data_IF_139983091737
#
_entry.id   IF_139983091737
#
_cell.length_a   1.000
_cell.length_b   1.000
_cell.length_c   1.000
_cell.angle_alpha   90.00
_cell.angle_beta   90.00
_cell.angle_gamma   90.00
#
_symmetry.space_group_name_H-M   'P 1'
#
loop_
_entity.id
_entity.type
_entity.pdbx_description
1 polymer ?
#
# COMPACT_ATOMS: atom_id res chain seq x y z
N UNK A 1 21.81 -1.51 2.53
CA UNK A 1 20.09 -2.08 2.44
C UNK A 1 20.39 -1.98 1.07
N UNK A 2 20.14 -3.13 0.22
CA UNK A 2 19.83 -3.05 -1.32
C UNK A 2 17.85 -2.97 -1.28
N UNK A 3 17.49 -1.76 -1.38
CA UNK A 3 16.53 -1.31 -1.66
C UNK A 3 16.01 -1.94 -2.99
N UNK A 4 15.50 -3.26 -2.89
CA UNK A 4 14.89 -3.53 -4.27
C UNK A 4 14.24 -2.60 -4.89
N UNK A 5 14.64 -1.92 -5.98
CA UNK A 5 14.17 -1.11 -6.67
C UNK A 5 12.64 -1.57 -7.44
N UNK A 6 11.28 -1.10 -6.55
CA UNK A 6 10.16 -2.01 -6.76
C UNK A 6 9.70 -1.85 -8.38
N UNK A 7 9.66 -2.62 -9.30
CA UNK A 7 9.28 -2.46 -10.58
C UNK A 7 8.07 -1.50 -10.66
N UNK A 8 7.78 -0.94 -11.62
CA UNK A 8 6.74 -0.32 -12.54
C UNK A 8 5.10 -0.79 -11.87
N UNK A 9 4.43 -0.47 -11.07
CA UNK A 9 3.09 -0.66 -10.96
C UNK A 9 2.09 -0.84 -11.99
N UNK A 10 1.69 -2.54 -12.10
CA UNK A 10 0.64 -2.65 -13.41
C UNK A 10 -0.55 -1.68 -13.38
N UNK A 11 -0.67 -0.40 -13.27
CA UNK A 11 -2.03 0.20 -13.71
C UNK A 11 -1.18 0.96 -15.04
N UNK A 12 -2.47 1.66 -15.68
CA UNK A 12 -2.45 2.24 -16.82
C UNK A 12 -1.38 3.23 -17.01
N UNK A 13 -0.88 3.68 -17.92
CA UNK A 13 -0.51 5.04 -17.72
C UNK A 13 -1.33 6.32 -18.06
N UNK A 14 -2.79 6.44 -18.26
CA UNK A 14 -3.68 7.48 -17.76
C UNK A 14 -3.58 7.70 -16.63
N UNK A 15 -3.75 6.40 -15.45
CA UNK A 15 -4.14 6.46 -14.19
C UNK A 15 -2.78 7.14 -13.17
N UNK A 16 -1.68 6.39 -14.35
CA UNK A 16 -0.44 7.18 -13.40
C UNK A 16 -0.11 8.21 -13.62
N UNK A 17 -0.53 9.03 -15.17
CA UNK A 17 -0.45 10.79 -15.06
C UNK A 17 -1.22 11.36 -14.33
N UNK A 18 -2.32 10.96 -14.07
CA UNK A 18 -3.10 11.18 -13.12
C UNK A 18 -3.04 11.60 -12.07
N UNK A 19 -2.39 10.76 -11.42
CA UNK A 19 -1.62 10.48 -9.98
C UNK A 19 -0.44 11.40 -9.85
N UNK A 20 0.55 11.54 -11.09
CA UNK A 20 1.58 12.42 -10.65
C UNK A 20 0.68 13.83 -10.94
N UNK A 21 0.27 13.84 -11.45
CA UNK A 21 -0.74 15.70 -11.58
C UNK A 21 -1.31 15.81 -9.70
N UNK A 22 -2.03 15.19 -9.42
CA UNK A 22 -2.58 14.91 -8.10
C UNK A 22 -1.37 15.19 -7.49
N UNK A 23 -0.60 14.65 -7.03
CA UNK A 23 0.63 14.88 -6.54
C UNK A 23 1.82 15.94 -6.46
N UNK A 24 1.40 16.32 -7.87
CA UNK A 24 2.29 17.79 -8.47
C UNK A 24 2.62 18.93 -7.65
N UNK A 25 1.84 19.42 -6.68
CA UNK A 25 1.51 20.05 -5.82
C UNK A 25 1.16 19.50 -4.42
N UNK A 26 1.25 20.80 -3.77
CA UNK A 26 0.56 20.67 -2.56
C UNK A 26 -1.17 21.12 -2.46
N UNK A 27 -1.14 22.23 -4.00
CA UNK A 27 -2.32 22.73 -4.25
C UNK A 27 -3.09 21.46 -4.90
N UNK A 28 -2.52 20.69 -5.82
CA UNK A 28 -3.07 19.65 -6.53
C UNK A 28 -3.65 18.70 -5.36
N UNK A 29 -2.77 18.20 -4.52
CA UNK A 29 -3.32 17.40 -3.54
C UNK A 29 -5.22 17.53 -2.92
N UNK A 30 -4.61 19.19 -2.74
CA UNK A 30 -5.63 19.76 -2.29
C UNK A 30 -7.05 19.67 -2.61
N UNK A 31 -6.98 19.94 -4.42
CA UNK A 31 -8.14 19.55 -5.58
C UNK A 31 -7.96 18.08 -5.50
N UNK A 32 -7.30 17.22 -5.76
CA UNK A 32 -7.49 15.71 -5.22
C UNK A 32 -8.36 15.02 -4.62
N UNK A 33 -7.87 15.43 -2.95
CA UNK A 33 -9.23 15.59 -1.82
C UNK A 33 -10.62 16.31 -2.46
N UNK A 34 -10.59 17.19 -2.59
CA UNK A 34 -12.15 17.78 -3.26
C UNK A 34 -12.58 17.06 -3.76
N UNK A 35 -12.21 16.67 -5.06
CA UNK A 35 -12.68 15.53 -6.01
C UNK A 35 -12.96 14.48 -5.19
N UNK A 36 -12.80 13.74 -4.38
CA UNK A 36 -13.14 12.78 -3.31
C UNK A 36 -13.92 13.19 -2.63
N UNK A 37 -14.33 14.40 -2.15
CA UNK A 37 -15.52 14.69 -1.33
C UNK A 37 -14.87 15.20 -0.27
N UNK A 38 -13.36 14.95 0.10
CA UNK A 38 -12.57 15.69 1.37
C UNK A 38 -12.31 16.59 1.39
N UNK A 39 -12.20 17.18 2.80
CA UNK A 39 -11.65 18.59 2.94
C UNK A 39 -9.84 17.89 3.75
N UNK A 40 -8.82 18.39 3.22
CA UNK A 40 -7.97 18.35 3.73
C UNK A 40 -7.52 20.12 4.34
N UNK A 41 -6.70 19.75 5.54
CA UNK A 41 -5.99 20.65 6.11
C UNK A 41 -4.47 21.16 5.54
N UNK A 42 -4.47 22.54 4.83
CA UNK A 42 -2.78 22.48 4.67
C UNK A 42 -1.84 21.67 5.59
N UNK A 43 -1.65 21.49 6.73
CA UNK A 43 -0.41 20.64 7.25
C UNK A 43 -0.51 19.42 6.81
N UNK A 44 -1.77 18.63 6.78
CA UNK A 44 -1.91 17.65 5.91
C UNK A 44 -1.81 17.08 4.51
N UNK A 45 -1.91 18.44 3.65
CA UNK A 45 -2.09 18.31 2.49
C UNK A 45 -0.33 18.12 2.00
N UNK A 46 0.16 18.73 2.96
CA UNK A 46 1.80 18.89 2.67
C UNK A 46 2.00 17.88 3.31
N UNK A 47 1.93 16.82 3.77
CA UNK A 47 2.33 15.19 4.61
C UNK A 47 1.86 14.87 3.39
N UNK A 48 0.53 14.74 2.48
CA UNK A 48 0.44 13.77 1.36
C UNK A 48 1.36 14.20 0.34
N UNK A 49 1.56 15.28 0.09
CA UNK A 49 2.09 15.68 -0.69
C UNK A 49 3.87 15.12 -0.97
N UNK A 50 4.07 15.52 0.52
CA UNK A 50 5.79 14.75 0.62
C UNK A 50 5.91 13.05 0.46
N UNK A 51 4.89 12.68 1.48
CA UNK A 51 5.18 11.33 1.19
C UNK A 51 4.57 10.55 -0.21
N UNK A 52 3.87 11.36 -1.17
CA UNK A 52 3.45 11.17 -2.52
C UNK A 52 4.41 11.34 -3.69
N UNK A 53 5.28 11.90 -3.30
CA UNK A 53 6.76 12.31 -3.87
C UNK A 53 7.87 10.99 -3.67
N UNK A 54 8.27 11.20 -2.20
CA UNK A 54 9.28 10.20 -1.99
C UNK A 54 8.61 8.76 -1.82
N UNK A 55 7.30 8.52 -1.93
CA UNK A 55 6.86 6.90 -2.47
C UNK A 55 6.04 6.89 -3.30
N UNK A 56 6.07 7.52 -4.34
CA UNK A 56 5.08 7.76 -5.54
C UNK A 56 4.97 6.23 -6.23
N UNK A 57 5.57 5.20 -6.74
CA UNK A 57 6.09 3.95 -6.88
C UNK A 57 4.64 2.80 -5.94
N UNK A 58 5.13 3.49 -4.32
CA UNK A 58 4.39 2.50 -3.80
C UNK A 58 3.17 3.02 -3.72
N UNK A 59 2.28 4.18 -3.78
CA UNK A 59 1.31 4.77 -3.87
C UNK A 59 0.28 4.06 -5.31
N UNK A 60 1.26 4.09 -5.98
CA UNK A 60 0.46 3.13 -7.20
C UNK A 60 0.67 2.01 -7.23
N UNK A 61 1.36 1.15 -6.40
CA UNK A 61 0.80 -0.32 -6.22
C UNK A 61 -0.20 -0.43 -5.62
N UNK A 62 -0.69 0.76 -4.19
CA UNK A 62 -1.44 0.38 -3.82
C UNK A 62 -3.00 0.73 -4.43
N UNK A 63 -2.74 1.48 -5.39
CA UNK A 63 -4.25 1.92 -5.81
C UNK A 63 -4.20 0.87 -7.28
N UNK A 64 -3.28 -0.16 -7.66
CA UNK A 64 -3.08 -1.68 -8.35
C UNK A 64 -4.01 -2.25 -7.14
N UNK A 65 -3.58 -2.78 -6.12
CA UNK A 65 -4.31 -3.51 -5.01
C UNK A 65 -5.17 -3.86 -4.57
N UNK A 66 -5.77 -2.38 -4.23
CA UNK A 66 -7.01 -1.51 -4.29
C UNK A 66 -8.07 -2.15 -5.48
N UNK A 67 -7.62 -1.85 -6.78
CA UNK A 67 -8.21 -2.33 -8.10
C UNK A 67 -8.38 -3.72 -7.89
N UNK A 68 -7.62 -4.55 -7.26
CA UNK A 68 -7.59 -6.17 -7.81
C UNK A 68 -8.47 -7.00 -6.47
N UNK A 69 -8.34 -6.08 -5.21
CA UNK A 69 -9.21 -6.54 -4.16
C UNK A 69 -11.00 -6.35 -4.37
N UNK A 70 -11.11 -5.53 -5.33
CA UNK A 70 -12.61 -4.99 -5.46
C UNK A 70 -13.21 -6.33 -6.71
N UNK A 71 -12.41 -7.12 -6.83
CA UNK A 71 -12.71 -8.34 -7.87
C UNK A 71 -12.39 -9.43 -7.85
N UNK A 72 -11.40 -10.22 -6.55
CA UNK A 72 -11.61 -11.08 -6.19
C UNK A 72 -11.61 -11.70 -4.97
N UNK A 73 -11.15 -13.16 -4.32
CA UNK A 73 -11.19 -13.92 -3.17
C UNK A 73 -9.51 -13.57 -3.12
N UNK A 74 -9.46 -12.55 -2.18
CA UNK A 74 -8.59 -11.62 -2.14
C UNK A 74 -7.02 -11.95 -0.92
N UNK A 75 -6.79 -13.22 -0.41
CA UNK A 75 -5.88 -13.42 0.43
C UNK A 75 -4.38 -13.25 -0.47
N UNK A 76 -4.03 -13.57 -0.99
CA UNK A 76 -2.56 -13.35 -1.85
C UNK A 76 -2.19 -11.86 -1.80
N UNK A 77 -3.12 -11.14 -2.94
CA UNK A 77 -2.93 -9.70 -2.88
C UNK A 77 -3.14 -9.38 -1.58
N UNK A 78 -3.81 -9.25 -0.46
CA UNK A 78 -4.00 -8.83 0.87
C UNK A 78 -2.45 -9.11 1.43
N UNK A 79 -2.05 -9.99 1.41
CA UNK A 79 -0.68 -10.55 2.24
C UNK A 79 0.75 -9.75 1.39
N UNK A 80 0.61 -9.52 0.32
CA UNK A 80 1.66 -9.03 -0.67
C UNK A 80 1.40 -6.94 -0.60
N UNK A 81 0.60 -6.82 -0.08
CA UNK A 81 -0.08 -5.30 0.00
C UNK A 81 0.58 -5.20 1.56
N UNK A 82 0.10 -5.89 2.62
CA UNK A 82 0.61 -6.17 3.66
C UNK A 82 2.09 -6.46 3.85
N UNK A 83 2.50 -6.89 3.30
CA UNK A 83 4.16 -7.28 3.29
C UNK A 83 5.10 -5.89 2.66
N UNK A 84 4.46 -5.19 1.81
CA UNK A 84 5.07 -3.78 0.99
C UNK A 84 4.87 -2.86 1.59
N UNK A 85 3.88 -2.52 2.43
CA UNK A 85 3.63 -1.78 3.35
C UNK A 85 4.66 -1.72 4.81
N UNK A 86 5.11 -2.91 5.39
CA UNK A 86 5.74 -3.21 6.26
C UNK A 86 7.19 -3.13 5.66
N UNK A 87 7.72 -3.52 4.76
CA UNK A 87 8.77 -3.17 4.29
C UNK A 87 9.56 -1.86 4.51
N UNK A 88 8.60 -0.78 3.86
CA UNK A 88 8.55 0.54 3.74
C UNK A 88 8.46 1.42 5.24
N UNK A 89 8.20 0.58 5.96
CA UNK A 89 8.21 1.44 7.90
C UNK A 89 7.35 2.24 7.74
N UNK A 90 6.65 2.65 7.00
CA UNK A 90 5.03 3.34 6.94
C UNK A 90 4.44 3.67 8.02
N UNK A 91 4.41 4.62 9.18
CA UNK A 91 4.02 4.93 10.37
C UNK A 91 2.32 4.99 10.19
N UNK A 92 1.81 5.69 9.15
CA UNK A 92 0.72 6.35 9.07
C UNK A 92 0.11 5.98 7.73
N UNK A 93 0.11 5.23 7.26
CA UNK A 93 -0.24 4.71 5.60
C UNK A 93 -1.11 5.20 4.75
N UNK A 94 -2.48 4.87 5.96
CA UNK A 94 -4.02 5.65 5.41
C UNK A 94 -3.89 7.12 5.54
N UNK A 95 -3.20 7.69 6.47
CA UNK A 95 -2.67 9.53 6.07
C UNK A 95 -1.93 10.11 4.82
N UNK A 96 -0.89 9.51 5.00
CA UNK A 96 -0.16 9.48 3.64
C UNK A 96 -0.76 9.30 2.62
N UNK A 97 -1.50 8.60 2.07
CA UNK A 97 -1.87 7.99 0.49
C UNK A 97 -3.14 8.24 0.57
N UNK A 98 -4.22 9.04 1.42
CA UNK A 98 -5.57 8.82 1.40
C UNK A 98 -6.17 9.20 0.36
N UNK A 99 -5.47 10.77 -0.11
CA UNK A 99 -6.38 11.25 -0.88
C UNK A 99 -6.09 11.19 -2.43
N UNK A 100 -4.94 11.16 -2.95
CA UNK A 100 -4.36 11.09 -4.23
C UNK A 100 -4.31 9.66 -4.33
N UNK A 101 -4.02 8.67 -3.92
CA UNK A 101 -3.48 7.18 -3.95
C UNK A 101 -5.19 6.42 -3.31
N UNK A 102 -6.07 7.05 -2.27
CA UNK A 102 -7.20 6.68 -2.52
C UNK A 102 -7.14 5.34 -1.60
N UNK A 103 -6.09 5.00 -0.68
CA UNK A 103 -5.79 4.26 0.22
C UNK A 103 -6.23 4.49 2.22
N UNK A 104 -7.26 4.65 2.05
CA UNK A 104 -7.84 4.89 3.38
C UNK A 104 -7.66 4.11 4.65
N UNK A 105 -8.34 4.12 5.40
CA UNK A 105 -8.18 3.34 7.09
C UNK A 105 -9.25 2.13 6.86
N UNK A 106 -10.58 2.27 5.95
CA UNK A 106 -11.02 1.20 5.43
C UNK A 106 -9.98 -0.01 4.22
N UNK A 107 -9.62 0.56 3.81
CA UNK A 107 -8.54 -0.46 2.48
C UNK A 107 -7.14 -1.01 3.68
N UNK A 108 -7.16 0.03 4.66
CA UNK A 108 -5.47 -0.77 5.57
C UNK A 108 -6.22 -1.70 6.55
N UNK A 109 -7.25 -1.34 6.82
CA UNK A 109 -7.91 -2.52 7.99
C UNK A 109 -8.01 -3.64 7.06
N UNK A 110 -8.48 -3.83 5.52
CA UNK A 110 -8.59 -4.89 5.17
C UNK A 110 -8.09 -5.77 4.77
N UNK A 111 -6.80 -4.81 4.43
CA UNK A 111 -5.30 -5.76 3.87
C UNK A 111 -4.49 -5.70 5.65
N UNK A 112 -4.91 -5.11 6.50
CA UNK A 112 -4.17 -5.85 8.02
C UNK A 112 -5.20 -7.31 8.63
N UNK A 113 -6.03 -6.77 8.44
CA UNK A 113 -7.24 -8.21 9.08
C UNK A 113 -6.78 -9.12 8.26
N UNK A 114 -6.82 -9.06 7.18
CA UNK A 114 -6.49 -10.06 6.19
C UNK A 114 -5.28 -11.20 6.39
N UNK A 115 -3.75 -10.54 6.92
CA UNK A 115 -3.11 -10.87 7.12
C UNK A 115 -2.91 -11.09 8.77
N UNK A 116 -3.31 -12.27 8.71
CA UNK A 116 -2.98 -12.82 10.45
C UNK A 116 -1.87 -13.14 10.47
N UNK A 117 -1.12 -12.35 11.44
CA UNK A 117 -0.02 -12.16 12.26
C UNK A 117 -0.07 -13.74 12.06
N UNK A 118 1.26 -14.23 11.47
CA UNK A 118 1.46 -15.49 11.52
C UNK A 118 2.42 -15.11 12.99
N UNK A 119 1.63 -15.69 14.17
CA UNK A 119 2.01 -16.39 15.13
C UNK A 119 3.03 -17.64 14.81
N UNK A 120 4.77 -17.06 15.33
CA UNK A 120 5.93 -18.22 14.92
C UNK A 120 5.25 -19.29 15.31
N UNK A 121 5.04 -20.61 14.18
CA UNK A 121 5.39 -21.99 14.69
C UNK A 121 6.02 -21.92 14.42
N UNK A 122 7.13 -22.10 14.91
CA UNK A 122 8.52 -22.51 15.84
C UNK A 122 7.61 -23.89 16.55
N UNK A 123 7.02 -24.79 15.98
CA UNK A 123 6.71 -26.47 16.86
C UNK A 123 7.09 -27.65 15.91
N UNK A 124 8.09 -28.19 15.87
CA UNK A 124 8.28 -29.79 15.34
C UNK A 124 8.21 -30.26 13.80
N UNK A 125 9.22 -29.89 13.30
CA UNK A 125 9.67 -31.14 12.26
C UNK A 125 10.19 -31.88 13.13
N UNK A 126 9.84 -33.21 13.82
CA UNK A 126 9.63 -34.26 14.22
C UNK A 126 10.30 -35.02 12.48
N UNK A 127 11.60 -35.03 12.42
CA UNK A 127 12.19 -36.17 11.31
C UNK A 127 12.08 -37.33 11.89
N UNK A 128 11.20 -38.02 11.64
CA UNK A 128 10.90 -39.42 11.12
C UNK A 128 12.17 -39.79 9.95
N UNK A 129 13.42 -40.01 10.90
CA UNK A 129 14.25 -41.04 10.36
C UNK A 129 14.03 -42.06 10.97
N UNK A 130 13.41 -43.06 10.34
CA UNK A 130 13.28 -44.49 9.93
C UNK A 130 14.29 -45.27 9.25
N UNK A 131 14.73 -45.99 10.27
CA UNK A 131 15.47 -47.16 9.50
C UNK A 131 17.09 -47.00 9.08
N UNK A 132 18.19 -47.82 9.60
CA UNK A 132 18.25 -48.90 9.50
C UNK A 132 19.63 -50.14 10.67
N UNK A 133 19.69 -50.80 10.68
CA UNK A 133 21.27 -51.48 10.97
C UNK A 133 21.70 -51.15 12.25
#
# INVERSE_FOLDING_TARGET
>A
MIVQRMVRAPISAATRERLRRDCSTTQAVVEAAARAGRTLHPRDAYKEFRAAQDYFELGCWLVYYRQQTANEESGEVRSVCAEVLRRHGLLEPSRNFETVFGFDIECYSFVVEGHPREASSAVSARQSEVRAC
#
